data_IF_277953311871
#
_entry.id   IF_277953311871
#
_cell.length_a   1.000
_cell.length_b   1.000
_cell.length_c   1.000
_cell.angle_alpha   90.00
_cell.angle_beta   90.00
_cell.angle_gamma   90.00
#
_symmetry.space_group_name_H-M   'P 1'
#
loop_
_entity.id
_entity.type
_entity.pdbx_description
1 polymer ?
#
# COMPACT_ATOMS: atom_id res chain seq x y z
N UNK A 1 1.96 15.02 23.80
CA UNK A 1 2.57 15.91 22.93
C UNK A 1 2.90 15.53 21.47
N UNK A 2 3.03 13.81 21.44
CA UNK A 2 2.46 12.88 19.92
C UNK A 2 1.09 12.64 19.62
N UNK A 3 0.35 12.90 20.65
CA UNK A 3 -1.41 12.51 19.16
C UNK A 3 -1.49 13.26 18.70
N UNK A 4 -1.34 15.29 18.86
CA UNK A 4 -1.04 16.43 18.73
C UNK A 4 -0.15 16.62 17.39
N UNK A 5 0.32 16.05 17.16
CA UNK A 5 1.92 16.05 16.17
C UNK A 5 1.44 14.72 15.22
N UNK A 6 0.57 13.68 15.12
CA UNK A 6 0.54 12.57 14.35
C UNK A 6 -1.10 13.59 13.88
N UNK A 7 -1.95 13.75 14.91
CA UNK A 7 -3.10 14.62 14.10
C UNK A 7 -2.75 15.83 13.37
N UNK A 8 -2.18 16.36 13.98
CA UNK A 8 -1.74 17.70 12.26
C UNK A 8 -0.87 17.28 11.51
N UNK A 9 -0.15 15.91 11.14
CA UNK A 9 0.81 15.08 10.02
C UNK A 9 -0.85 14.84 9.23
N UNK A 10 -1.67 14.37 9.65
CA UNK A 10 -2.61 13.34 9.22
C UNK A 10 -3.50 14.43 8.45
N UNK A 11 -4.18 15.66 8.99
CA UNK A 11 -4.99 16.91 8.57
C UNK A 11 -4.22 17.82 7.32
N UNK A 12 -2.60 17.91 7.48
CA UNK A 12 -1.99 18.55 7.05
C UNK A 12 -1.73 18.10 5.04
N UNK A 13 -0.89 17.08 5.35
CA UNK A 13 -0.67 15.74 4.24
C UNK A 13 -1.44 15.00 3.75
N UNK A 14 -2.86 14.80 3.80
CA UNK A 14 -3.67 13.60 3.67
C UNK A 14 -3.22 12.34 4.00
N UNK A 15 -2.27 12.11 4.99
CA UNK A 15 -1.77 11.19 5.16
C UNK A 15 -2.36 10.18 6.07
N UNK A 16 -2.72 8.95 5.33
CA UNK A 16 -3.70 7.74 6.10
C UNK A 16 -2.87 7.21 7.45
N UNK A 17 -3.23 7.02 8.38
CA UNK A 17 -2.67 6.52 9.60
C UNK A 17 -3.17 5.15 9.25
N UNK A 18 -2.07 4.23 9.37
CA UNK A 18 -2.07 2.95 8.82
C UNK A 18 -1.82 1.82 9.83
N UNK A 19 -2.59 0.77 10.77
CA UNK A 19 -1.56 -0.24 11.66
C UNK A 19 -0.86 -1.21 10.67
N UNK A 20 0.65 -1.06 11.07
CA UNK A 20 1.30 -1.79 10.47
C UNK A 20 1.52 -3.37 10.98
N UNK A 21 1.88 -3.46 12.17
CA UNK A 21 1.71 -4.78 13.12
C UNK A 21 0.76 -4.65 14.42
N UNK A 22 0.26 -6.09 15.01
CA UNK A 22 -0.07 -6.46 16.22
C UNK A 22 0.97 -6.93 16.80
N UNK A 23 1.48 -6.88 17.94
CA UNK A 23 2.31 -7.67 18.94
C UNK A 23 1.99 -7.67 20.38
N UNK A 24 1.98 -8.63 20.89
CA UNK A 24 1.94 -8.93 22.28
C UNK A 24 3.41 -7.99 22.98
N UNK A 25 2.96 -7.51 24.29
CA UNK A 25 4.30 -7.40 25.14
C UNK A 25 4.49 -8.28 26.28
N UNK A 26 5.91 -8.14 26.81
CA UNK A 26 6.11 -8.94 27.89
C UNK A 26 5.05 -8.94 29.33
N UNK A 27 4.12 -7.84 28.90
CA UNK A 27 3.20 -7.80 29.94
C UNK A 27 1.53 -8.28 29.40
N UNK A 28 2.01 -9.20 28.49
CA UNK A 28 0.33 -9.58 27.89
C UNK A 28 -0.80 -9.06 27.68
N UNK A 29 -0.22 -7.50 26.84
CA UNK A 29 -0.95 -6.23 26.07
C UNK A 29 -0.78 -6.32 24.96
N UNK A 30 -1.90 -6.59 24.10
CA UNK A 30 -1.81 -6.00 22.94
C UNK A 30 -1.15 -4.52 22.72
N UNK A 31 0.07 -4.36 21.96
CA UNK A 31 0.58 -3.53 21.16
C UNK A 31 0.43 -3.01 19.41
N UNK A 32 0.02 -2.30 19.09
CA UNK A 32 -0.47 -1.80 17.75
C UNK A 32 0.85 -0.84 17.31
N UNK A 33 1.65 -0.80 16.39
CA UNK A 33 2.81 -0.09 15.26
C UNK A 33 1.72 0.49 14.31
N UNK A 34 1.66 1.71 14.68
CA UNK A 34 1.06 2.37 13.42
C UNK A 34 1.77 3.33 12.85
N UNK A 35 1.99 3.32 11.26
CA UNK A 35 2.72 4.19 10.14
C UNK A 35 1.73 5.18 9.85
N UNK A 36 2.46 6.03 9.46
CA UNK A 36 1.86 7.41 8.10
C UNK A 36 2.13 7.04 6.70
N UNK A 37 0.87 6.70 6.25
CA UNK A 37 1.34 6.67 4.50
C UNK A 37 0.29 7.60 3.76
N UNK A 38 0.82 8.13 2.34
CA UNK A 38 0.30 8.62 1.53
C UNK A 38 -0.82 7.33 0.80
N UNK A 39 -1.85 7.61 0.42
CA UNK A 39 -2.33 6.64 -0.99
C UNK A 39 -2.17 7.07 -1.78
N UNK A 40 -1.95 6.63 -2.94
CA UNK A 40 -1.21 6.45 -4.30
C UNK A 40 -1.74 7.02 -5.29
N UNK A 41 -1.66 8.34 -6.09
CA UNK A 41 -1.91 9.41 -6.52
C UNK A 41 -2.91 8.21 -8.06
N UNK A 42 -4.32 8.52 -7.83
CA UNK A 42 -4.99 7.78 -9.13
C UNK A 42 -4.26 7.88 -10.34
N UNK A 43 -3.48 8.85 -10.57
CA UNK A 43 -2.36 8.25 -12.44
C UNK A 43 -1.51 7.45 -11.79
N UNK A 44 -0.69 7.20 -10.74
CA UNK A 44 0.32 6.16 -10.82
C UNK A 44 -0.49 4.56 -10.65
N UNK A 45 -2.20 4.60 -10.10
CA UNK A 45 -2.97 3.66 -10.45
C UNK A 45 -3.50 2.93 -12.07
N UNK A 46 -3.59 4.06 -12.71
CA UNK A 46 -3.45 4.03 -14.30
C UNK A 46 -2.43 3.54 -14.98
N UNK A 47 -1.12 3.71 -14.70
CA UNK A 47 0.04 3.29 -15.40
C UNK A 47 0.33 2.11 -14.76
N UNK A 48 0.32 1.50 -13.49
CA UNK A 48 0.51 -0.08 -13.25
C UNK A 48 -1.07 -0.54 -13.45
N UNK A 49 -1.98 -0.46 -14.10
CA UNK A 49 -2.71 -1.48 -14.34
C UNK A 49 -2.27 -1.49 -15.80
N UNK A 50 -2.04 -0.91 -16.37
CA UNK A 50 -1.84 -0.35 -18.13
C UNK A 50 -0.44 -1.24 -17.89
N UNK A 51 0.34 -1.35 -17.22
CA UNK A 51 2.06 -1.95 -17.21
C UNK A 51 1.46 -3.44 -16.81
N UNK A 52 0.52 -3.96 -16.05
CA UNK A 52 -0.03 -5.18 -15.76
C UNK A 52 -0.87 -5.48 -16.62
N UNK A 53 -1.87 -5.07 -17.10
CA UNK A 53 -2.41 -5.66 -18.71
C UNK A 53 -1.35 -5.88 -19.94
N UNK A 54 -0.41 -5.08 -20.58
CA UNK A 54 0.53 -5.42 -21.17
C UNK A 54 1.45 -6.64 -21.08
N UNK A 55 1.50 -6.57 -19.19
CA UNK A 55 2.41 -8.09 -19.24
C UNK A 55 1.71 -9.19 -19.25
N UNK A 56 0.53 -9.01 -19.07
CA UNK A 56 -0.67 -10.26 -19.21
C UNK A 56 -0.78 -10.52 -20.80
N UNK A 57 -1.47 -9.77 -21.74
CA UNK A 57 -0.93 -9.64 -23.32
C UNK A 57 -0.06 -10.65 -23.33
N UNK A 58 0.98 -9.83 -23.24
CA UNK A 58 2.32 -10.36 -23.56
C UNK A 58 2.79 -12.21 -23.50
N UNK A 59 2.04 -12.21 -21.78
CA UNK A 59 2.53 -13.65 -21.85
C UNK A 59 1.49 -14.59 -22.45
N UNK A 60 -0.07 -14.18 -22.79
CA UNK A 60 -0.79 -14.90 -23.46
C UNK A 60 -0.34 -15.16 -24.62
N UNK A 61 -0.29 -14.19 -25.59
CA UNK A 61 0.69 -14.37 -26.86
C UNK A 61 1.75 -15.24 -26.94
N UNK A 62 2.81 -14.99 -25.93
CA UNK A 62 4.03 -16.30 -25.76
C UNK A 62 3.51 -17.10 -25.72
N UNK A 63 2.48 -17.80 -24.79
CA UNK A 63 2.14 -19.20 -24.19
C UNK A 63 0.95 -19.71 -25.53
N UNK A 64 0.73 -18.72 -26.30
CA UNK A 64 -0.31 -19.16 -27.39
C UNK A 64 0.76 -19.48 -28.86
N UNK A 65 1.95 -18.57 -29.22
CA UNK A 65 2.78 -18.92 -29.92
C UNK A 65 4.09 -20.91 -29.69
N UNK A 66 3.92 -20.82 -28.41
CA UNK A 66 4.61 -22.11 -28.18
C UNK A 66 3.88 -23.20 -28.20
N UNK A 67 2.23 -23.17 -28.04
CA UNK A 67 1.52 -24.57 -28.56
C UNK A 67 1.01 -24.78 -30.10
N UNK A 68 2.01 -23.70 -30.82
CA UNK A 68 1.68 -24.64 -32.38
C UNK A 68 3.07 -25.01 -32.91
#
# INVERSE_FOLDING_TARGET
>A
KEIRKIEALVSQKNLTLIPTRLYFNARGLVKVEIALGKGKKQYDKRDAIKKRKVDMDIKRAMRQGQKR
#
